data_IF_090984544140
#
_entry.id   IF_090984544140
#
_cell.length_a   1.000
_cell.length_b   1.000
_cell.length_c   1.000
_cell.angle_alpha   90.00
_cell.angle_beta   90.00
_cell.angle_gamma   90.00
#
_symmetry.space_group_name_H-M   'P 1'
#
loop_
_entity.id
_entity.type
_entity.pdbx_description
1 polymer ?
#
# COMPACT_ATOMS: atom_id res chain seq x y z
N UNK A 1 15.47 -55.16 -76.45
CA UNK A 1 15.56 -53.01 -76.20
C UNK A 1 14.82 -52.27 -75.18
N UNK A 2 13.38 -53.48 -74.86
CA UNK A 2 12.37 -52.77 -74.50
C UNK A 2 12.66 -53.03 -72.71
N UNK A 3 13.42 -54.22 -72.09
CA UNK A 3 13.79 -54.50 -70.75
C UNK A 3 14.24 -53.47 -70.01
N UNK A 4 15.23 -52.44 -70.29
CA UNK A 4 16.25 -51.94 -69.45
C UNK A 4 15.29 -50.11 -69.55
N UNK A 5 14.50 -50.14 -70.28
CA UNK A 5 13.90 -48.63 -70.32
C UNK A 5 13.15 -48.94 -68.82
N UNK A 6 12.46 -50.25 -68.31
CA UNK A 6 11.13 -49.92 -67.45
C UNK A 6 12.25 -49.41 -65.43
N UNK A 7 13.03 -50.56 -65.84
CA UNK A 7 14.57 -50.59 -64.87
C UNK A 7 14.64 -49.13 -64.20
N UNK A 8 14.84 -48.73 -65.29
CA UNK A 8 15.89 -46.83 -65.44
C UNK A 8 14.79 -46.00 -64.77
N UNK A 9 13.51 -46.06 -65.05
CA UNK A 9 12.16 -45.55 -64.85
C UNK A 9 12.15 -45.76 -63.12
N UNK A 10 12.18 -47.11 -62.84
CA UNK A 10 11.80 -47.35 -61.55
C UNK A 10 12.82 -46.51 -60.54
N UNK A 11 14.54 -46.69 -60.75
CA UNK A 11 15.01 -46.27 -59.89
C UNK A 11 15.18 -44.80 -59.40
N UNK A 12 14.70 -43.85 -60.94
CA UNK A 12 14.81 -42.32 -60.87
C UNK A 12 13.45 -41.82 -59.70
N UNK A 13 12.55 -42.94 -59.84
CA UNK A 13 11.09 -42.45 -59.12
C UNK A 13 11.86 -42.94 -57.59
N UNK A 14 12.96 -44.02 -57.42
CA UNK A 14 13.16 -43.76 -56.12
C UNK A 14 13.77 -42.81 -55.33
N UNK A 15 14.54 -42.76 -56.28
CA UNK A 15 15.49 -41.40 -56.38
C UNK A 15 15.04 -39.76 -55.70
N UNK A 16 13.53 -39.78 -56.70
CA UNK A 16 12.46 -38.29 -56.70
C UNK A 16 12.00 -38.60 -54.87
N UNK A 17 11.86 -39.64 -54.91
CA UNK A 17 11.10 -40.21 -53.97
C UNK A 17 11.86 -40.20 -52.07
N UNK A 18 13.04 -40.78 -52.60
CA UNK A 18 14.39 -40.27 -51.43
C UNK A 18 14.56 -38.87 -51.12
N UNK A 19 14.65 -37.87 -52.22
CA UNK A 19 15.22 -36.55 -52.00
C UNK A 19 13.59 -35.73 -51.63
N UNK A 20 12.56 -35.71 -51.95
CA UNK A 20 11.30 -35.73 -51.11
C UNK A 20 11.25 -35.93 -49.86
N UNK A 21 11.43 -37.02 -49.40
CA UNK A 21 11.51 -37.51 -48.04
C UNK A 21 12.57 -36.52 -47.11
N UNK A 22 13.94 -36.45 -47.48
CA UNK A 22 15.05 -35.95 -47.34
C UNK A 22 14.50 -34.49 -46.87
N UNK A 23 14.24 -33.66 -48.02
CA UNK A 23 13.72 -32.05 -48.09
C UNK A 23 12.34 -32.03 -47.12
N UNK A 24 11.57 -33.16 -46.66
CA UNK A 24 10.25 -32.61 -45.59
C UNK A 24 11.11 -32.97 -44.39
N UNK A 25 12.22 -34.17 -44.39
CA UNK A 25 12.58 -34.41 -42.93
C UNK A 25 13.67 -32.85 -42.53
N UNK A 26 14.03 -32.06 -43.42
CA UNK A 26 15.31 -31.02 -42.96
C UNK A 26 13.85 -29.78 -42.90
N UNK A 27 13.34 -29.65 -43.45
CA UNK A 27 11.57 -28.75 -43.48
C UNK A 27 11.31 -28.80 -41.54
N UNK A 28 10.73 -30.15 -41.49
CA UNK A 28 10.86 -30.35 -40.22
C UNK A 28 11.77 -30.10 -38.90
N UNK A 29 12.68 -30.08 -39.26
CA UNK A 29 13.97 -29.85 -38.14
C UNK A 29 14.14 -28.28 -38.27
N UNK A 30 13.81 -27.96 -39.04
CA UNK A 30 13.92 -26.24 -39.11
C UNK A 30 12.90 -25.30 -38.43
N UNK A 31 11.39 -25.89 -38.35
CA UNK A 31 10.48 -25.63 -38.05
C UNK A 31 10.26 -26.18 -36.23
N UNK A 32 10.84 -26.84 -36.25
CA UNK A 32 11.06 -27.36 -34.73
C UNK A 32 12.34 -26.52 -33.84
N UNK A 33 13.25 -26.14 -34.74
CA UNK A 33 14.64 -25.50 -34.06
C UNK A 33 13.72 -24.23 -33.49
N UNK A 34 13.30 -23.42 -35.34
CA UNK A 34 12.74 -21.82 -34.74
C UNK A 34 11.30 -22.05 -33.60
N UNK A 35 10.96 -23.02 -33.17
CA UNK A 35 9.67 -23.22 -32.33
C UNK A 35 10.43 -23.21 -31.00
N UNK A 36 11.65 -23.80 -30.81
CA UNK A 36 12.58 -24.04 -29.75
C UNK A 36 12.83 -22.66 -29.15
N UNK A 37 13.40 -22.23 -30.30
CA UNK A 37 14.46 -20.94 -30.05
C UNK A 37 13.00 -19.51 -29.66
N UNK A 38 12.04 -19.33 -30.22
CA UNK A 38 11.26 -18.53 -29.66
C UNK A 38 10.47 -18.99 -28.72
N UNK A 39 10.69 -19.78 -27.66
CA UNK A 39 9.89 -20.23 -26.52
C UNK A 39 10.94 -20.22 -25.79
N UNK A 40 12.28 -20.11 -26.10
CA UNK A 40 13.49 -20.03 -25.04
C UNK A 40 13.95 -18.60 -24.72
N UNK A 41 13.81 -17.97 -26.03
CA UNK A 41 14.21 -16.25 -26.47
C UNK A 41 12.51 -15.45 -25.84
N UNK A 42 11.62 -16.33 -25.15
CA UNK A 42 10.41 -15.75 -24.85
C UNK A 42 10.21 -15.95 -23.15
N UNK A 43 10.91 -16.96 -23.16
CA UNK A 43 11.72 -17.61 -21.55
C UNK A 43 12.82 -16.55 -20.92
N UNK A 44 13.45 -16.43 -21.67
CA UNK A 44 14.50 -15.05 -21.20
C UNK A 44 14.24 -13.81 -21.31
N UNK A 45 13.73 -13.78 -22.25
CA UNK A 45 12.77 -12.29 -22.32
C UNK A 45 11.87 -11.99 -20.79
N UNK A 46 11.16 -13.09 -19.97
CA UNK A 46 10.69 -13.00 -19.05
C UNK A 46 10.94 -13.00 -17.97
N UNK A 47 12.39 -14.17 -17.78
CA UNK A 47 13.08 -14.17 -16.58
C UNK A 47 14.35 -13.39 -16.67
N UNK A 48 14.01 -12.10 -17.46
CA UNK A 48 15.13 -10.83 -16.98
C UNK A 48 14.12 -10.34 -16.16
N UNK A 49 14.56 -10.15 -15.14
CA UNK A 49 14.21 -9.28 -13.66
C UNK A 49 13.69 -7.89 -13.88
N UNK A 50 12.36 -7.60 -14.15
CA UNK A 50 12.35 -5.83 -14.06
C UNK A 50 13.08 -5.22 -13.24
N UNK A 51 14.83 -5.77 -12.98
CA UNK A 51 15.66 -4.96 -11.87
C UNK A 51 16.27 -3.49 -12.57
N UNK A 52 16.01 -3.42 -13.08
CA UNK A 52 17.03 -2.81 -13.93
C UNK A 52 16.42 -1.25 -13.86
N UNK A 53 15.60 -0.50 -13.64
CA UNK A 53 14.91 0.81 -13.20
C UNK A 53 14.73 1.04 -11.81
N UNK A 54 14.91 0.19 -10.72
CA UNK A 54 14.35 0.37 -9.62
C UNK A 54 15.63 0.38 -8.98
N UNK A 55 16.80 -0.45 -9.06
CA UNK A 55 18.61 -0.34 -9.16
C UNK A 55 19.30 1.07 -9.35
N UNK A 56 18.68 1.17 -10.50
CA UNK A 56 19.13 2.27 -10.33
C UNK A 56 19.08 3.62 -9.78
N UNK A 57 17.85 3.86 -9.07
CA UNK A 57 17.73 5.08 -8.06
C UNK A 57 18.79 4.70 -6.82
N UNK A 58 18.99 3.36 -6.14
CA UNK A 58 19.69 2.90 -5.18
C UNK A 58 20.98 2.63 -5.32
N UNK A 59 21.77 3.95 -6.13
CA UNK A 59 23.55 4.18 -6.18
C UNK A 59 23.71 5.82 -5.57
N UNK A 60 22.96 5.90 -4.78
CA UNK A 60 23.04 7.04 -3.60
C UNK A 60 23.54 6.15 -3.07
N UNK A 61 25.35 5.85 -2.03
CA UNK A 61 25.64 5.03 -1.39
C UNK A 61 24.93 5.43 -0.42
N UNK A 62 24.57 3.82 0.43
CA UNK A 62 23.66 4.29 1.49
C UNK A 62 24.20 4.66 2.58
N UNK A 63 25.96 4.72 2.36
CA UNK A 63 26.41 5.58 3.32
C UNK A 63 26.41 6.90 3.93
N UNK A 64 25.32 7.86 2.85
CA UNK A 64 25.54 9.17 3.14
C UNK A 64 24.20 9.37 3.83
N UNK A 65 23.09 8.44 3.93
CA UNK A 65 21.63 9.01 4.14
C UNK A 65 21.27 9.06 5.19
N UNK A 66 21.68 10.24 6.43
CA UNK A 66 20.91 10.40 7.65
C UNK A 66 19.31 10.85 7.16
N UNK A 67 18.62 9.99 7.83
CA UNK A 67 17.24 10.32 7.85
C UNK A 67 16.33 10.82 8.81
N UNK A 68 14.95 11.17 8.52
CA UNK A 68 13.96 11.42 9.85
C UNK A 68 14.35 13.26 10.03
N UNK A 69 13.11 13.70 10.83
CA UNK A 69 13.32 12.67 11.85
C UNK A 69 11.28 12.25 11.60
N UNK A 70 10.84 11.10 11.93
CA UNK A 70 9.75 10.39 11.35
C UNK A 70 8.94 10.98 13.12
N UNK A 71 7.40 11.18 12.76
CA UNK A 71 6.56 11.17 14.08
C UNK A 71 5.98 10.20 13.95
N UNK A 72 5.69 9.42 14.99
CA UNK A 72 4.60 8.72 15.41
C UNK A 72 3.82 8.54 16.31
N UNK A 73 2.77 8.73 16.12
CA UNK A 73 1.67 8.73 17.52
C UNK A 73 1.68 7.53 18.48
N UNK A 74 1.78 7.73 19.50
CA UNK A 74 1.45 6.73 20.84
C UNK A 74 1.02 7.39 21.74
N UNK A 75 0.52 6.59 22.72
CA UNK A 75 -0.68 6.67 23.94
C UNK A 75 0.46 7.25 25.02
N UNK A 76 2.02 6.85 24.66
CA UNK A 76 3.08 7.68 25.78
C UNK A 76 3.44 9.15 25.71
N UNK A 77 2.74 9.39 24.39
CA UNK A 77 3.37 11.03 23.38
C UNK A 77 3.60 10.54 21.83
N UNK A 78 4.27 11.73 21.23
CA UNK A 78 4.60 11.50 20.10
C UNK A 78 6.16 10.23 19.89
N UNK A 79 6.53 9.59 19.48
CA UNK A 79 7.85 9.21 19.09
C UNK A 79 8.45 9.35 17.85
N UNK A 80 9.47 10.22 18.34
CA UNK A 80 10.56 10.95 16.80
C UNK A 80 11.34 10.01 16.79
N UNK A 81 11.50 9.13 15.59
CA UNK A 81 12.66 8.44 14.88
C UNK A 81 13.46 9.40 14.17
N UNK A 82 14.94 8.85 14.05
CA UNK A 82 15.65 9.31 13.50
C UNK A 82 16.94 8.48 13.30
N UNK A 83 17.93 8.55 12.63
CA UNK A 83 19.24 7.93 12.06
C UNK A 83 20.19 9.13 11.80
N UNK A 84 21.15 8.29 12.47
CA UNK A 84 22.50 9.23 12.14
C UNK A 84 23.71 8.13 11.45
N UNK A 85 24.68 8.89 10.43
CA UNK A 85 25.62 8.32 9.71
C UNK A 85 26.65 7.62 10.48
N UNK A 86 27.21 8.43 11.63
CA UNK A 86 28.39 7.78 12.78
C UNK A 86 27.28 7.16 14.15
N UNK A 87 27.43 6.45 14.64
CA UNK A 87 27.27 6.11 16.40
C UNK A 87 27.29 7.26 17.15
N UNK A 88 26.29 8.01 17.82
CA UNK A 88 26.34 8.50 18.73
C UNK A 88 25.19 8.12 20.07
N UNK A 89 25.14 8.99 20.57
CA UNK A 89 24.57 8.99 22.10
C UNK A 89 22.72 9.59 21.78
N UNK A 90 21.91 8.75 21.72
CA UNK A 90 20.36 9.56 21.77
C UNK A 90 20.25 10.73 22.36
N UNK A 91 20.20 11.97 22.17
CA UNK A 91 20.11 13.35 22.44
C UNK A 91 19.24 13.60 21.24
N UNK A 92 18.29 14.36 22.29
CA UNK A 92 17.55 15.51 21.65
C UNK A 92 17.74 16.63 22.12
N UNK A 93 17.90 18.32 21.48
CA UNK A 93 18.27 19.71 21.96
C UNK A 93 16.89 19.79 22.60
N UNK A 94 17.03 19.79 23.57
CA UNK A 94 15.26 20.01 24.46
C UNK A 94 14.74 19.19 25.34
N UNK A 95 15.33 18.25 25.31
CA UNK A 95 14.98 16.67 25.80
C UNK A 95 15.69 15.88 26.75
N UNK A 96 15.71 15.27 28.21
CA UNK A 96 16.94 14.64 28.97
C UNK A 96 17.25 12.92 27.97
N UNK A 97 18.42 13.25 27.72
CA UNK A 97 18.55 11.39 27.55
C UNK A 97 18.56 11.13 28.51
N UNK A 98 18.12 9.54 27.68
CA UNK A 98 17.54 8.59 28.71
C UNK A 98 18.75 7.49 28.02
N UNK A 99 19.81 7.38 26.74
CA UNK A 99 20.53 6.32 26.77
C UNK A 99 22.07 6.46 26.73
N UNK A 100 22.63 5.95 27.65
CA UNK A 100 24.38 5.94 27.66
C UNK A 100 25.17 5.68 26.25
N UNK A 101 24.28 4.40 25.64
CA UNK A 101 24.56 3.69 24.52
C UNK A 101 24.77 4.55 23.09
N UNK A 102 25.44 4.23 21.88
CA UNK A 102 25.73 4.91 21.52
C UNK A 102 25.15 4.18 19.98
N UNK A 103 24.44 4.66 18.99
CA UNK A 103 23.41 3.65 18.28
C UNK A 103 23.57 4.23 16.95
N UNK A 104 22.90 4.24 15.45
CA UNK A 104 22.85 4.98 14.73
C UNK A 104 21.47 4.93 14.14
N UNK A 105 20.37 4.46 15.37
CA UNK A 105 19.20 4.51 15.45
C UNK A 105 18.69 5.03 16.76
N UNK A 106 18.20 6.03 16.60
CA UNK A 106 17.27 7.01 18.18
C UNK A 106 16.08 7.16 17.66
N UNK A 107 15.43 6.81 19.08
CA UNK A 107 14.41 7.10 19.30
C UNK A 107 13.72 8.06 20.51
N UNK A 108 13.27 9.24 20.51
CA UNK A 108 12.71 9.39 22.17
C UNK A 108 11.11 10.15 21.85
N UNK A 109 10.42 9.89 23.14
CA UNK A 109 9.03 10.62 23.10
C UNK A 109 8.91 11.81 23.52
N UNK A 110 8.16 12.61 22.93
CA UNK A 110 8.18 14.24 22.60
C UNK A 110 6.46 14.14 23.75
N UNK A 111 5.97 15.28 23.49
CA UNK A 111 4.69 15.31 24.01
C UNK A 111 3.79 15.41 22.78
N UNK A 112 2.47 14.60 22.64
CA UNK A 112 1.87 14.28 21.67
C UNK A 112 1.15 15.59 21.36
N UNK A 113 0.83 16.43 21.15
CA UNK A 113 0.32 18.20 21.19
C UNK A 113 0.85 18.92 20.70
N UNK A 114 2.52 19.12 21.01
CA UNK A 114 3.19 20.04 20.68
C UNK A 114 4.74 19.69 20.69
N UNK A 115 5.26 19.78 20.18
CA UNK A 115 6.93 19.69 20.73
C UNK A 115 7.87 20.78 19.60
N UNK A 116 8.93 20.77 20.00
CA UNK A 116 10.08 21.89 18.92
C UNK A 116 11.41 21.32 20.03
N UNK A 117 12.12 20.60 18.83
CA UNK A 117 12.94 19.97 18.79
C UNK A 117 14.27 20.47 17.54
N UNK A 118 16.00 20.01 18.16
CA UNK A 118 16.52 19.91 16.83
C UNK A 118 17.25 18.80 17.01
N UNK A 119 17.70 18.10 16.05
CA UNK A 119 18.50 16.98 15.67
C UNK A 119 19.71 17.52 16.28
N UNK A 120 21.03 16.72 17.04
CA UNK A 120 21.88 16.76 17.17
C UNK A 120 22.89 17.46 15.77
N UNK A 121 23.46 18.67 16.09
CA UNK A 121 24.02 18.91 14.91
C UNK A 121 23.50 19.46 13.90
N UNK A 122 22.26 19.33 13.37
CA UNK A 122 21.24 19.99 12.98
C UNK A 122 20.72 21.14 13.76
N UNK A 123 20.86 22.47 12.17
CA UNK A 123 20.62 24.01 12.45
C UNK A 123 18.84 23.48 12.30
N UNK A 124 18.63 22.83 11.52
CA UNK A 124 16.86 22.19 11.21
C UNK A 124 16.16 22.70 13.03
N UNK A 125 15.24 23.32 13.32
CA UNK A 125 14.52 23.26 13.96
C UNK A 125 12.76 22.43 13.37
N UNK A 126 12.59 21.65 14.39
CA UNK A 126 11.15 20.77 14.35
C UNK A 126 10.20 21.11 15.23
N UNK A 127 9.07 21.71 14.90
CA UNK A 127 7.92 22.06 15.36
C UNK A 127 6.85 21.35 14.94
N UNK A 128 5.96 20.67 15.86
CA UNK A 128 4.77 20.83 15.77
C UNK A 128 3.87 21.34 16.63
N UNK A 129 2.28 21.46 16.30
CA UNK A 129 1.36 21.89 16.85
C UNK A 129 0.34 20.80 16.58
N UNK A 130 -0.44 20.13 17.33
CA UNK A 130 -2.15 19.55 17.45
C UNK A 130 -2.88 21.09 18.01
N UNK A 131 -3.73 21.57 16.67
CA UNK A 131 -4.71 22.13 17.37
C UNK A 131 -5.36 21.49 18.04
N UNK A 132 -6.56 22.36 18.79
CA UNK A 132 -7.56 22.10 19.79
C UNK A 132 -8.41 21.35 18.90
N UNK A 133 -8.85 22.01 17.78
CA UNK A 133 -9.47 20.99 16.86
C UNK A 133 -9.12 20.55 15.30
N UNK A 134 -9.12 19.26 15.27
CA UNK A 134 -8.41 18.65 13.90
C UNK A 134 -9.76 19.61 12.67
N UNK A 135 -8.86 20.44 11.84
CA UNK A 135 -9.04 20.64 10.81
C UNK A 135 -9.15 19.83 9.09
N UNK A 136 -8.29 18.79 9.91
CA UNK A 136 -7.76 18.08 8.33
C UNK A 136 -7.11 16.86 8.86
N UNK A 137 -6.95 15.80 7.85
CA UNK A 137 -6.04 14.64 8.18
C UNK A 137 -5.78 13.78 6.32
N UNK A 138 -4.42 13.12 6.79
CA UNK A 138 -4.23 12.73 5.15
C UNK A 138 -4.27 11.31 5.50
N UNK A 139 -5.09 10.71 4.55
CA UNK A 139 -4.75 9.39 4.04
C UNK A 139 -3.81 8.79 2.84
N UNK A 140 -2.97 7.49 3.20
CA UNK A 140 -2.51 7.29 1.85
C UNK A 140 -1.75 5.75 2.43
N UNK A 141 -0.98 5.03 1.59
CA UNK A 141 -0.97 3.53 1.95
C UNK A 141 0.15 3.09 0.71
N UNK A 142 0.58 2.18 0.93
CA UNK A 142 1.42 1.33 0.27
C UNK A 142 2.57 1.98 -0.53
N UNK A 143 3.59 3.11 0.10
CA UNK A 143 4.14 3.78 -0.04
C UNK A 143 5.36 3.14 -0.49
N UNK A 144 5.99 1.67 -0.21
CA UNK A 144 6.69 0.84 -0.02
C UNK A 144 8.20 1.15 -0.53
N UNK A 145 8.42 2.34 0.35
CA UNK A 145 9.63 2.60 0.47
C UNK A 145 10.22 3.34 -0.51
N UNK A 146 9.24 4.07 -1.68
CA UNK A 146 8.98 5.32 -3.09
C UNK A 146 9.17 6.51 -1.94
N UNK A 147 10.32 7.70 -2.08
CA UNK A 147 9.96 9.08 -1.52
C UNK A 147 9.27 9.75 -2.65
N UNK A 148 9.30 9.38 -3.58
CA UNK A 148 8.19 10.13 -4.96
C UNK A 148 7.34 10.69 -4.35
N UNK A 149 6.21 10.24 -3.93
CA UNK A 149 4.59 10.74 -3.08
C UNK A 149 4.98 11.18 -1.75
N UNK A 150 5.56 10.64 -1.04
CA UNK A 150 5.89 10.88 0.51
C UNK A 150 6.33 12.42 0.38
N UNK A 151 7.42 13.05 -0.66
CA UNK A 151 8.00 14.27 -0.48
C UNK A 151 6.73 15.24 -1.09
N UNK A 152 5.72 14.64 -1.91
CA UNK A 152 4.59 15.20 -1.89
C UNK A 152 3.57 16.31 -0.76
N UNK A 153 4.13 15.54 0.02
CA UNK A 153 3.02 15.54 1.32
C UNK A 153 4.13 16.99 2.02
N UNK A 154 4.98 17.60 1.62
CA UNK A 154 5.39 18.92 2.00
C UNK A 154 4.71 20.11 1.34
N UNK A 155 4.08 19.87 0.68
CA UNK A 155 3.19 20.85 0.23
C UNK A 155 1.72 20.96 0.90
N UNK A 156 1.19 19.83 1.62
CA UNK A 156 -0.16 19.73 2.27
C UNK A 156 -0.09 20.66 3.47
N UNK A 157 -0.82 21.46 4.22
CA UNK A 157 -1.32 21.25 5.20
C UNK A 157 -2.30 20.28 5.89
N UNK A 158 -1.59 19.69 6.60
CA UNK A 158 -2.63 18.59 7.24
C UNK A 158 -1.92 18.58 8.87
N UNK A 159 -3.02 18.48 9.89
CA UNK A 159 -2.43 18.10 11.07
C UNK A 159 -1.91 16.39 11.09
N UNK A 160 -2.09 15.72 11.23
CA UNK A 160 -1.53 14.35 10.94
C UNK A 160 -1.70 13.11 9.61
N UNK A 161 -1.26 12.03 9.78
CA UNK A 161 -2.02 11.47 8.91
C UNK A 161 -2.07 9.68 9.52
N UNK A 162 -2.62 9.24 8.34
CA UNK A 162 -3.16 7.70 8.84
C UNK A 162 -2.11 7.10 7.22
N UNK A 163 -1.47 6.31 7.92
CA UNK A 163 -0.67 5.52 6.49
C UNK A 163 -1.33 3.96 6.80
N UNK A 164 -1.89 3.12 5.71
CA UNK A 164 -2.47 2.20 5.82
C UNK A 164 -2.20 0.56 5.81
N UNK A 165 -0.42 0.93 6.01
CA UNK A 165 0.14 -0.50 5.96
C UNK A 165 0.76 -0.15 4.57
N UNK A 166 2.41 -1.18 4.40
CA UNK A 166 2.66 -1.22 3.22
C UNK A 166 3.98 -0.53 3.14
N UNK A 167 4.30 0.44 4.22
CA UNK A 167 5.27 1.42 4.20
C UNK A 167 6.80 1.08 3.71
N UNK A 168 6.79 -0.11 3.67
CA UNK A 168 7.70 -0.83 3.11
C UNK A 168 7.62 -2.07 1.83
N UNK A 169 8.72 -2.16 1.25
CA UNK A 169 8.22 -3.30 0.22
C UNK A 169 8.78 -4.71 0.49
N UNK A 170 9.82 -4.61 1.41
CA UNK A 170 10.81 -6.02 2.24
C UNK A 170 10.48 -5.95 3.49
N UNK A 171 9.77 -5.06 4.35
CA UNK A 171 10.24 -4.84 5.18
C UNK A 171 11.38 -3.81 6.31
N UNK A 172 12.55 -3.58 5.40
CA UNK A 172 14.00 -3.11 5.68
C UNK A 172 13.65 -2.10 6.17
N UNK A 173 14.42 -1.74 7.45
CA UNK A 173 13.89 -0.34 7.59
C UNK A 173 14.95 0.85 7.04
N UNK A 174 15.76 0.54 5.65
CA UNK A 174 16.41 1.28 4.98
C UNK A 174 15.31 1.90 4.13
N UNK A 175 14.35 0.83 3.67
CA UNK A 175 13.28 1.41 2.80
C UNK A 175 12.15 2.71 3.58
N UNK A 176 11.71 2.30 4.44
CA UNK A 176 11.76 3.38 5.31
C UNK A 176 12.45 4.54 5.28
N UNK A 177 13.55 4.58 5.35
CA UNK A 177 14.57 5.31 5.56
C UNK A 177 14.36 6.21 4.69
N UNK A 178 14.59 5.59 2.88
CA UNK A 178 14.28 5.94 1.79
C UNK A 178 12.92 6.78 1.73
N UNK A 179 12.46 5.98 1.28
CA UNK A 179 10.61 6.35 1.56
C UNK A 179 10.61 7.70 2.22
N UNK A 180 11.05 8.24 3.28
CA UNK A 180 10.31 9.14 4.48
C UNK A 180 11.81 10.28 4.76
N UNK A 181 13.06 9.82 3.83
CA UNK A 181 13.69 10.98 3.81
C UNK A 181 12.94 12.79 3.87
N UNK A 182 12.33 13.18 3.40
CA UNK A 182 11.55 14.32 3.37
C UNK A 182 10.80 14.63 3.91
N UNK A 183 10.02 13.89 4.88
CA UNK A 183 8.93 14.21 5.73
C UNK A 183 8.73 14.99 5.99
N UNK A 184 7.26 16.13 6.28
CA UNK A 184 7.11 17.12 7.08
C UNK A 184 7.10 17.30 8.53
N UNK A 185 7.61 16.21 9.32
CA UNK A 185 7.76 15.95 10.44
C UNK A 185 6.29 16.28 11.41
N UNK A 186 5.45 15.37 10.46
CA UNK A 186 3.35 15.49 10.93
C UNK A 186 3.86 14.39 11.75
N UNK A 187 2.97 14.03 12.93
CA UNK A 187 2.83 13.14 13.72
C UNK A 187 1.93 11.46 12.48
N UNK A 188 1.80 10.50 12.44
CA UNK A 188 1.67 9.33 11.26
C UNK A 188 1.10 8.23 12.83
N UNK A 189 -0.36 7.59 12.35
CA UNK A 189 -0.89 6.39 12.50
C UNK A 189 -0.30 5.40 11.38
N UNK A 190 0.31 4.60 11.68
CA UNK A 190 0.23 3.31 10.71
C UNK A 190 -0.43 1.92 11.45
N UNK A 191 -0.93 1.51 10.07
CA UNK A 191 -0.94 0.01 10.14
C UNK A 191 -0.32 -0.62 10.15
N UNK A 192 0.03 -1.92 9.70
CA UNK A 192 0.67 -3.14 9.61
C UNK A 192 0.26 -3.71 8.05
N UNK A 193 1.04 -3.78 7.09
CA UNK A 193 0.62 -4.54 6.08
C UNK A 193 1.05 -5.71 5.34
N UNK A 194 0.66 -6.38 4.88
CA UNK A 194 2.13 -7.56 4.07
C UNK A 194 3.21 -7.56 3.65
N UNK A 195 3.54 -6.29 3.39
CA UNK A 195 5.22 -6.13 2.77
C UNK A 195 5.89 -5.56 4.32
N UNK A 196 5.37 -5.54 5.31
CA UNK A 196 5.72 -4.94 6.34
C UNK A 196 6.35 -6.22 7.05
N UNK A 197 6.26 -7.39 6.18
CA UNK A 197 6.76 -8.63 7.30
C UNK A 197 7.68 -8.89 7.95
N UNK A 198 8.93 -7.82 8.41
CA UNK A 198 10.36 -7.81 9.33
C UNK A 198 9.11 -6.88 10.14
N UNK A 199 7.77 -7.45 11.20
CA UNK A 199 7.39 -6.32 11.75
C UNK A 199 8.27 -6.28 12.91
N UNK A 200 8.74 -7.21 13.47
CA UNK A 200 10.06 -6.98 14.45
C UNK A 200 10.95 -5.67 14.48
N UNK A 201 11.57 -6.33 13.00
CA UNK A 201 12.33 -4.71 12.93
C UNK A 201 12.12 -3.23 12.99
N UNK A 202 10.55 -3.28 12.09
CA UNK A 202 9.41 -1.94 11.67
C UNK A 202 9.36 -1.96 13.12
N UNK A 203 8.76 -2.67 14.61
CA UNK A 203 8.26 -2.34 15.21
C UNK A 203 9.83 -1.70 16.48
N UNK A 204 10.46 -2.21 16.58
CA UNK A 204 11.90 -1.57 17.01
C UNK A 204 11.80 0.05 16.38
N UNK A 205 11.13 0.56 15.23
CA UNK A 205 10.79 1.98 15.15
C UNK A 205 9.69 2.48 15.48
N UNK A 206 8.77 2.15 15.77
CA UNK A 206 7.47 2.67 16.23
C UNK A 206 6.76 2.04 17.39
N UNK A 207 7.20 0.83 17.86
CA UNK A 207 7.00 0.37 19.47
C UNK A 207 5.20 0.55 19.43
N UNK A 208 4.67 -0.32 18.55
CA UNK A 208 3.20 -0.45 19.15
C UNK A 208 2.75 -1.85 18.71
N UNK A 209 1.52 -2.33 19.46
CA UNK A 209 1.13 -3.96 19.14
C UNK A 209 0.09 -3.37 17.68
N UNK A 210 0.04 -4.56 17.23
CA UNK A 210 -0.51 -4.95 15.68
C UNK A 210 -1.56 -4.19 15.81
N UNK A 211 -2.75 -4.25 16.71
CA UNK A 211 -3.70 -3.56 17.06
C UNK A 211 -3.75 -2.70 18.58
N UNK A 212 -4.59 -1.37 18.10
CA UNK A 212 -4.44 -0.42 19.30
C UNK A 212 -5.52 1.12 18.78
N UNK A 213 -6.17 1.14 19.87
CA UNK A 213 -6.78 2.59 20.29
C UNK A 213 -5.95 3.55 19.68
N UNK A 214 -6.27 5.00 19.53
CA UNK A 214 -5.44 5.98 19.78
C UNK A 214 -6.85 6.91 19.43
N UNK A 215 -6.81 7.91 20.94
CA UNK A 215 -7.78 9.15 20.89
C UNK A 215 -6.74 9.92 20.42
N UNK A 216 -7.11 10.99 19.05
CA UNK A 216 -6.73 12.59 18.94
C UNK A 216 -7.95 13.73 18.91
N UNK A 217 -7.90 14.64 20.00
CA UNK A 217 -8.74 15.13 20.64
C UNK A 217 -10.06 14.71 20.36
N UNK A 218 -10.58 14.77 19.33
CA UNK A 218 -12.33 14.47 19.25
C UNK A 218 -12.37 12.94 18.17
N UNK A 219 -11.16 12.75 18.18
CA UNK A 219 -11.05 12.04 16.62
C UNK A 219 -10.76 10.29 17.54
N UNK A 220 -11.30 9.16 17.25
CA UNK A 220 -11.31 8.02 17.90
C UNK A 220 -10.47 7.45 17.29
N UNK A 221 -9.50 6.28 16.76
CA UNK A 221 -8.81 5.40 15.47
C UNK A 221 -8.92 4.29 16.06
N UNK A 222 -9.61 3.15 15.49
CA UNK A 222 -9.12 2.11 16.01
C UNK A 222 -7.87 1.57 14.80
N UNK A 223 -7.13 0.79 14.56
CA UNK A 223 -5.62 0.23 13.94
C UNK A 223 -5.53 -1.30 14.32
N UNK A 224 -6.07 -1.87 13.12
CA UNK A 224 -6.13 -3.26 13.75
C UNK A 224 -5.18 -3.89 12.10
N UNK A 225 -4.30 -5.20 12.24
CA UNK A 225 -4.36 -6.05 11.62
C UNK A 225 -5.20 -7.03 11.47
N UNK A 226 -5.09 -7.79 10.07
CA UNK A 226 -5.94 -8.69 9.46
C UNK A 226 -5.87 -9.42 8.74
N UNK A 227 -4.57 -9.36 8.19
CA UNK A 227 -3.70 -10.52 7.39
C UNK A 227 -3.23 -11.75 8.01
N UNK A 228 -2.78 -12.48 7.14
CA UNK A 228 -2.32 -13.99 7.89
C UNK A 228 -3.31 -14.74 8.81
N UNK A 229 -4.12 -14.71 8.97
CA UNK A 229 -5.13 -15.33 9.81
C UNK A 229 -5.29 -14.50 11.04
N UNK A 230 -5.30 -13.34 11.49
CA UNK A 230 -4.82 -12.37 12.74
C UNK A 230 -6.49 -11.99 12.56
N UNK A 231 -7.25 -12.12 11.74
CA UNK A 231 -9.08 -11.64 11.51
C UNK A 231 -9.01 -12.16 13.06
N UNK A 232 -9.29 -13.08 13.21
CA UNK A 232 -9.78 -13.78 14.56
C UNK A 232 -9.65 -12.99 16.23
N UNK A 233 -8.14 -12.10 16.13
CA UNK A 233 -7.68 -11.21 17.37
C UNK A 233 -7.82 -9.90 16.97
N UNK A 234 -7.95 -9.32 15.78
CA UNK A 234 -8.73 -7.91 15.49
C UNK A 234 -9.44 -7.82 15.79
N UNK A 235 -10.84 -8.86 15.81
CA UNK A 235 -12.62 -8.50 16.04
C UNK A 235 -12.32 -9.02 17.83
N UNK A 236 -11.33 -9.78 18.20
CA UNK A 236 -11.47 -9.63 19.81
C UNK A 236 -11.24 -8.63 19.96
N UNK A 237 -10.05 -7.79 19.84
CA UNK A 237 -9.52 -6.30 19.96
C UNK A 237 -10.67 -5.57 19.92
N UNK A 238 -11.59 -5.45 18.77
CA UNK A 238 -12.52 -4.22 18.71
C UNK A 238 -13.14 -4.69 19.71
N UNK A 239 -14.02 -5.58 19.62
CA UNK A 239 -15.42 -5.56 20.57
C UNK A 239 -14.73 -5.91 22.06
N UNK A 240 -13.85 -6.05 22.35
CA UNK A 240 -13.36 -5.85 23.94
C UNK A 240 -12.85 -4.09 24.19
N UNK A 241 -12.73 -3.29 23.26
CA UNK A 241 -11.78 -2.11 23.49
C UNK A 241 -13.26 -0.93 22.86
N UNK A 242 -14.38 -1.53 21.81
CA UNK A 242 -15.31 -0.49 21.33
C UNK A 242 -15.64 0.64 22.24
N UNK A 243 -15.84 0.49 23.80
CA UNK A 243 -16.10 1.12 24.70
C UNK A 243 -14.77 2.22 24.65
N UNK A 244 -13.61 2.44 24.25
CA UNK A 244 -12.19 3.18 24.46
C UNK A 244 -13.14 4.55 23.18
N UNK A 245 -14.29 4.24 21.98
CA UNK A 245 -14.76 5.59 21.54
C UNK A 245 -16.09 6.10 21.69
N UNK A 246 -16.59 5.64 22.90
CA UNK A 246 -17.87 6.53 23.62
C UNK A 246 -17.68 8.21 23.62
N UNK A 247 -16.62 8.47 23.69
CA UNK A 247 -16.36 9.91 23.95
C UNK A 247 -15.75 10.52 22.84
N UNK A 248 -15.72 9.94 21.51
CA UNK A 248 -15.31 10.56 20.40
C UNK A 248 -16.61 10.95 19.53
N UNK A 249 -16.30 12.11 18.69
CA UNK A 249 -17.51 12.75 18.16
C UNK A 249 -17.13 11.95 16.45
N UNK A 250 -16.00 11.33 16.26
CA UNK A 250 -15.77 11.16 15.12
C UNK A 250 -14.91 9.14 15.15
N UNK A 251 -15.35 8.41 15.08
CA UNK A 251 -14.87 6.97 14.91
C UNK A 251 -14.17 6.52 13.56
N UNK A 252 -12.72 6.20 13.29
CA UNK A 252 -12.47 5.58 12.01
C UNK A 252 -11.83 4.64 12.56
N UNK A 253 -11.68 3.41 11.55
CA UNK A 253 -10.69 2.12 11.35
C UNK A 253 -9.67 2.23 10.53
N UNK A 254 -8.73 1.84 10.59
CA UNK A 254 -7.28 1.74 9.52
C UNK A 254 -6.99 0.51 9.74
N UNK A 255 -6.75 -0.04 8.57
CA UNK A 255 -6.81 -1.55 8.53
C UNK A 255 -5.80 -1.75 6.84
N UNK A 256 -5.32 -2.64 6.85
CA UNK A 256 -4.18 -2.94 5.64
C UNK A 256 -5.27 -3.48 4.57
N UNK A 257 -6.14 -4.65 4.99
CA UNK A 257 -6.51 -5.64 4.29
C UNK A 257 -8.33 -4.96 4.20
N UNK A 258 -8.19 -5.03 2.77
CA UNK A 258 -9.99 -4.21 2.35
C UNK A 258 -11.22 -4.79 3.42
N UNK A 259 -12.14 -4.18 3.50
CA UNK A 259 -13.50 -4.64 3.84
C UNK A 259 -14.33 -4.81 2.12
N UNK A 260 -13.94 -4.19 1.21
CA UNK A 260 -14.62 -4.50 0.28
C UNK A 260 -13.74 -3.95 -0.90
N UNK A 261 -13.24 -4.68 -1.99
CA UNK A 261 -12.34 -4.26 -3.25
C UNK A 261 -12.92 -4.65 -4.43
N UNK A 262 -12.56 -3.73 -5.40
CA UNK A 262 -12.49 -3.81 -7.04
C UNK A 262 -10.95 -4.15 -7.50
N UNK A 263 -9.88 -4.26 -6.67
CA UNK A 263 -8.61 -4.67 -7.33
C UNK A 263 -8.19 -6.07 -7.53
N UNK A 264 -7.30 -6.30 -7.80
CA UNK A 264 -6.71 -7.58 -7.69
C UNK A 264 -6.69 -8.71 -6.75
N UNK A 265 -6.90 -7.98 -5.62
CA UNK A 265 -6.58 -9.28 -4.49
C UNK A 265 -8.07 -9.16 -4.19
N UNK A 266 -8.62 -8.57 -4.33
CA UNK A 266 -10.71 -8.93 -3.92
C UNK A 266 -10.76 -8.21 -1.77
N UNK A 267 -12.05 -8.63 -2.14
CA UNK A 267 -12.56 -8.11 -0.90
C UNK A 267 -12.45 -9.86 -0.61
N UNK A 268 -12.14 -10.12 0.88
CA UNK A 268 -12.47 -11.07 1.64
C UNK A 268 -13.60 -11.52 2.57
N UNK A 269 -14.56 -12.27 1.89
CA UNK A 269 -16.20 -12.39 2.33
C UNK A 269 -16.02 -12.66 3.81
N UNK A 270 -15.34 -13.32 4.80
CA UNK A 270 -15.70 -13.64 6.15
C UNK A 270 -15.03 -12.33 6.33
N UNK A 271 -13.83 -11.47 6.77
CA UNK A 271 -13.74 -10.19 6.74
C UNK A 271 -14.76 -9.52 6.59
N UNK A 272 -15.17 -8.90 5.84
CA UNK A 272 -16.03 -8.40 5.06
C UNK A 272 -17.64 -8.46 6.16
N UNK A 273 -18.10 -9.33 6.04
CA UNK A 273 -19.15 -10.07 7.12
C UNK A 273 -18.85 -9.65 8.82
N UNK A 274 -17.40 -10.45 8.96
CA UNK A 274 -17.49 -9.74 10.35
C UNK A 274 -16.90 -7.98 10.54
N UNK A 275 -16.29 -7.17 10.02
CA UNK A 275 -16.64 -6.05 9.69
C UNK A 275 -18.38 -5.08 9.84
N UNK A 276 -19.02 -5.42 8.94
CA UNK A 276 -20.24 -5.43 9.03
C UNK A 276 -20.91 -6.08 10.21
N UNK A 277 -20.81 -6.75 10.99
CA UNK A 277 -21.72 -7.22 11.88
C UNK A 277 -20.94 -6.95 12.89
N UNK A 278 -19.90 -6.18 13.13
CA UNK A 278 -19.09 -5.03 14.33
C UNK A 278 -19.89 -3.99 13.91
N UNK A 279 -19.39 -3.32 12.80
CA UNK A 279 -20.20 -2.06 12.98
C UNK A 279 -21.81 -1.99 13.14
N UNK A 280 -22.81 -2.83 13.14
CA UNK A 280 -24.02 -2.85 13.13
C UNK A 280 -24.17 -3.06 14.36
N UNK A 281 -23.43 -3.95 15.03
CA UNK A 281 -23.44 -4.40 16.54
C UNK A 281 -23.25 -3.25 17.09
N UNK A 282 -22.32 -2.11 16.89
CA UNK A 282 -21.87 -0.76 17.37
C UNK A 282 -22.22 0.43 16.70
N UNK A 283 -23.10 0.77 16.35
CA UNK A 283 -23.86 1.21 15.58
C UNK A 283 -24.27 2.24 16.04
N UNK A 284 -24.04 2.86 17.24
CA UNK A 284 -24.22 3.75 18.71
C UNK A 284 -23.24 4.52 18.89
N UNK A 285 -21.89 3.90 18.16
CA UNK A 285 -20.49 4.82 17.74
C UNK A 285 -20.65 5.53 16.80
N UNK A 286 -19.69 6.92 16.63
CA UNK A 286 -19.82 7.35 15.48
C UNK A 286 -18.79 7.03 14.81
N UNK A 287 -19.21 6.00 14.15
CA UNK A 287 -17.76 5.40 12.54
C UNK A 287 -18.01 6.18 11.90
N UNK A 288 -17.23 6.96 10.86
CA UNK A 288 -17.72 7.88 9.74
C UNK A 288 -16.74 6.63 9.03
N UNK A 289 -15.87 6.14 8.78
CA UNK A 289 -14.61 5.19 7.70
C UNK A 289 -14.61 4.13 8.31
N UNK A 290 -14.03 3.36 7.07
CA UNK A 290 -13.05 2.37 7.33
C UNK A 290 -11.67 2.80 6.39
N UNK A 291 -10.72 2.94 6.49
CA UNK A 291 -9.89 3.29 5.45
C UNK A 291 -8.58 1.98 5.12
N UNK A 292 -8.52 1.52 4.21
CA UNK A 292 -7.32 0.36 3.62
C UNK A 292 -6.66 0.83 2.44
N UNK A 293 -6.02 -0.49 2.46
CA UNK A 293 -4.73 -0.53 1.14
C UNK A 293 -4.78 -1.63 0.12
N UNK A 294 -3.65 -2.22 0.40
CA UNK A 294 -3.87 -3.40 -0.17
C UNK A 294 -4.48 -3.72 -2.20
N UNK A 295 -4.50 -3.16 -2.24
CA UNK A 295 -5.53 -3.66 -3.66
C UNK A 295 -5.02 -2.82 -4.64
N UNK A 296 -4.12 -1.77 -4.21
CA UNK A 296 -3.08 -0.79 -5.18
C UNK A 296 -4.09 -0.59 -6.43
N UNK A 297 -4.91 0.00 -6.00
CA UNK A 297 -6.06 1.19 -6.50
C UNK A 297 -7.09 1.45 -5.91
N UNK A 298 -7.43 2.68 -5.65
CA UNK A 298 -8.43 3.73 -5.21
C UNK A 298 -9.83 3.01 -5.38
N UNK A 299 -10.46 2.62 -4.48
CA UNK A 299 -12.18 2.12 -4.29
C UNK A 299 -12.87 2.89 -3.44
N UNK A 300 -14.38 3.25 -3.38
CA UNK A 300 -14.73 4.02 -2.21
C UNK A 300 -15.97 3.16 -2.62
N UNK A 301 -16.67 2.75 -1.05
CA UNK A 301 -17.88 2.18 -0.76
C UNK A 301 -18.75 3.08 -0.25
N UNK A 302 -19.94 3.09 0.00
CA UNK A 302 -20.91 3.18 1.29
C UNK A 302 -22.14 2.62 1.80
N UNK A 303 -22.05 1.90 3.05
CA UNK A 303 -22.63 1.20 3.71
C UNK A 303 -23.51 1.71 5.05
N UNK A 304 -24.72 2.22 5.15
CA UNK A 304 -25.39 2.40 6.41
C UNK A 304 -25.15 3.70 6.86
N UNK A 305 -24.47 4.77 5.88
CA UNK A 305 -23.66 5.77 5.92
C UNK A 305 -22.60 6.15 6.50
N UNK A 306 -21.83 4.83 6.31
CA UNK A 306 -20.37 4.57 6.66
C UNK A 306 -19.90 4.77 4.77
N UNK A 307 -18.45 5.22 5.11
CA UNK A 307 -17.48 5.00 3.73
C UNK A 307 -16.66 3.88 4.06
N UNK A 308 -15.90 3.32 3.23
CA UNK A 308 -14.96 2.22 3.06
C UNK A 308 -14.33 2.98 2.05
N UNK A 309 -12.98 3.10 2.10
CA UNK A 309 -12.39 3.62 1.22
C UNK A 309 -11.41 2.70 1.34
N UNK A 310 -10.75 2.18 -0.15
CA UNK A 310 -9.33 1.46 -0.93
C UNK A 310 -8.69 2.46 -1.12
N UNK A 311 -7.87 2.57 -0.44
CA UNK A 311 -7.07 3.94 -0.76
C UNK A 311 -5.81 3.42 -2.10
N UNK A 312 -5.71 4.19 -3.07
CA UNK A 312 -4.77 3.94 -4.18
C UNK A 312 -3.35 3.60 -3.61
N UNK A 313 -2.06 3.07 -4.11
CA UNK A 313 -1.10 2.78 -3.90
C UNK A 313 -0.32 4.10 -4.07
N UNK A 314 0.62 4.74 -2.72
CA UNK A 314 1.48 5.58 -2.39
C UNK A 314 2.87 5.27 -3.41
N UNK A 315 3.29 4.52 -4.10
CA UNK A 315 4.82 4.31 -4.47
C UNK A 315 4.96 2.86 -4.74
N UNK A 316 3.89 1.77 -4.19
CA UNK A 316 4.30 0.76 -4.94
C UNK A 316 3.85 0.54 -6.76
N UNK A 317 3.37 -0.87 -7.44
CA UNK A 317 2.99 -1.08 -8.46
C UNK A 317 1.35 -0.96 -8.29
N UNK A 318 0.80 -0.18 -9.41
CA UNK A 318 -0.51 -0.41 -9.86
C UNK A 318 -0.90 -1.36 -10.04
N UNK A 319 -1.81 -1.96 -9.41
CA UNK A 319 -2.70 -3.49 -10.17
C UNK A 319 -2.88 -3.65 -11.53
N UNK A 320 -2.69 -4.78 -12.35
CA UNK A 320 -3.26 -4.78 -13.59
C UNK A 320 -4.49 -5.49 -13.68
N UNK A 321 -5.48 -4.10 -13.72
CA UNK A 321 -6.88 -4.72 -13.28
C UNK A 321 -7.78 -4.80 -14.69
N UNK A 322 -6.85 -4.80 -15.72
CA UNK A 322 -7.34 -5.35 -17.27
C UNK A 322 -6.80 -6.53 -17.40
N UNK A 323 -6.36 -7.57 -16.27
CA UNK A 323 -5.66 -8.54 -17.01
C UNK A 323 -6.87 -9.98 -16.73
N UNK A 324 -7.55 -10.42 -17.56
CA UNK A 324 -8.15 -11.58 -17.24
C UNK A 324 -7.61 -12.50 -16.24
N UNK A 325 -6.24 -12.61 -16.64
CA UNK A 325 -5.62 -13.87 -15.95
C UNK A 325 -5.87 -13.75 -14.11
N UNK A 326 -5.57 -12.06 -13.75
CA UNK A 326 -5.34 -11.87 -12.12
C UNK A 326 -6.93 -11.74 -12.17
N UNK A 327 -7.91 -11.28 -13.20
CA UNK A 327 -8.46 -10.85 -12.27
C UNK A 327 -10.04 -11.53 -12.66
N UNK A 328 -10.28 -12.59 -13.33
CA UNK A 328 -11.02 -13.40 -13.82
C UNK A 328 -12.74 -12.81 -14.58
N UNK A 329 -13.59 -13.06 -13.66
CA UNK A 329 -14.96 -12.07 -14.34
C UNK A 329 -14.86 -10.54 -13.71
N UNK A 330 -14.28 -10.37 -12.76
CA UNK A 330 -13.96 -8.93 -12.61
C UNK A 330 -12.99 -7.73 -13.09
N UNK A 331 -12.24 -8.39 -14.57
CA UNK A 331 -11.54 -7.70 -15.06
C UNK A 331 -12.44 -5.96 -15.68
N UNK A 332 -11.88 -4.91 -15.48
CA UNK A 332 -12.03 -3.76 -15.45
C UNK A 332 -12.34 -3.48 -17.63
N UNK A 333 -13.06 -2.72 -18.12
CA UNK A 333 -13.33 -3.00 -19.27
C UNK A 333 -12.74 -1.47 -19.28
N UNK A 334 -12.76 -0.25 -18.54
CA UNK A 334 -12.35 0.90 -18.63
C UNK A 334 -11.53 1.61 -17.30
N UNK A 335 -10.80 2.56 -16.93
CA UNK A 335 -9.88 3.18 -16.32
C UNK A 335 -10.38 2.98 -14.99
N UNK A 336 -11.91 3.89 -15.30
CA UNK A 336 -12.64 4.07 -14.03
C UNK A 336 -13.64 3.14 -14.13
N UNK A 337 -14.38 2.95 -12.84
CA UNK A 337 -15.55 2.53 -12.27
C UNK A 337 -16.19 2.90 -11.63
N UNK A 338 -17.39 2.96 -11.72
CA UNK A 338 -18.85 3.96 -11.38
C UNK A 338 -20.01 3.36 -10.99
N UNK A 339 -20.74 3.38 -9.44
CA UNK A 339 -22.03 2.84 -9.67
C UNK A 339 -21.83 1.89 -8.68
N UNK A 340 -23.14 0.76 -8.45
CA UNK A 340 -23.00 -0.32 -7.73
C UNK A 340 -22.35 -0.93 -9.12
N UNK A 341 -22.17 -2.35 -8.71
CA UNK A 341 -21.31 -3.56 -9.60
C UNK A 341 -22.06 -4.31 -9.47
N UNK A 342 -22.06 -5.84 -10.50
CA UNK A 342 -22.31 -6.96 -10.27
C UNK A 342 -21.51 -8.23 -9.15
N UNK A 343 -22.21 -8.26 -8.59
CA UNK A 343 -20.83 -9.40 -7.38
C UNK A 343 -21.47 -10.63 -8.71
N UNK A 344 -19.94 -11.27 -9.31
CA UNK A 344 -19.25 -11.96 -10.05
C UNK A 344 -18.65 -13.14 -9.50
N UNK A 345 -18.19 -13.10 -8.01
CA UNK A 345 -17.51 -14.60 -7.75
C UNK A 345 -17.64 -14.05 -6.10
N UNK A 346 -16.80 -14.66 -4.69
CA UNK A 346 -16.58 -14.42 -4.00
C UNK A 346 -15.45 -12.98 -3.32
N UNK A 347 -14.88 -12.44 -4.11
CA UNK A 347 -14.22 -11.71 -4.37
C UNK A 347 -14.95 -10.28 -4.41
N UNK A 348 -16.15 -10.38 -5.86
CA UNK A 348 -16.74 -9.53 -5.08
C UNK A 348 -17.81 -8.50 -4.13
N UNK A 349 -17.28 -9.26 -2.89
CA UNK A 349 -18.26 -8.85 -2.12
C UNK A 349 -18.40 -7.68 -1.79
N UNK A 350 -19.52 -6.64 -1.85
CA UNK A 350 -19.79 -5.10 -1.23
C UNK A 350 -19.80 -4.87 -2.51
N UNK A 351 -19.92 -4.98 -4.09
CA UNK A 351 -20.07 -4.05 -5.41
C UNK A 351 -21.22 -3.55 -5.28
N UNK A 352 -22.56 -4.27 -4.44
CA UNK A 352 -23.70 -3.57 -4.70
C UNK A 352 -23.50 -1.95 -3.67
N UNK A 353 -22.54 -2.18 -2.87
CA UNK A 353 -22.45 -0.47 -2.59
C UNK A 353 -21.00 0.08 -2.92
N UNK A 354 -20.03 -0.18 -4.23
CA UNK A 354 -19.68 0.46 -4.49
C UNK A 354 -20.08 1.41 -5.26
N UNK A 355 -18.98 2.89 -5.18
CA UNK A 355 -19.42 4.12 -5.54
C UNK A 355 -18.45 4.59 -6.71
N UNK A 356 -16.96 4.74 -6.32
CA UNK A 356 -16.05 4.74 -7.51
C UNK A 356 -14.84 4.21 -7.53
N UNK A 357 -14.02 3.67 -8.43
CA UNK A 357 -12.69 3.19 -8.64
C UNK A 357 -11.87 3.44 -9.28
N UNK A 358 -10.51 3.88 -9.29
CA UNK A 358 -9.73 4.53 -10.17
C UNK A 358 -8.01 3.07 -9.81
N UNK A 359 -7.71 3.30 -11.19
CA UNK A 359 -6.50 2.66 -11.36
C UNK A 359 -5.17 3.45 -11.36
N UNK A 360 -5.44 4.55 -10.30
CA UNK A 360 -4.53 5.60 -9.95
C UNK A 360 -3.50 5.72 -9.07
N UNK A 361 -2.18 6.35 -8.72
CA UNK A 361 -1.99 6.44 -7.27
C UNK A 361 -2.52 7.22 -6.76
N UNK A 362 -3.07 7.49 -5.85
CA UNK A 362 -3.85 8.15 -5.17
C UNK A 362 -3.84 8.66 -3.75
N UNK A 363 -4.11 9.84 -2.90
CA UNK A 363 -4.22 10.18 -1.55
C UNK A 363 -5.53 10.41 -1.22
N UNK A 364 -6.14 10.49 0.15
CA UNK A 364 -7.29 11.23 0.64
C UNK A 364 -6.99 12.05 1.60
N UNK A 365 -7.54 13.24 1.37
CA UNK A 365 -7.40 14.53 2.24
C UNK A 365 -9.17 14.34 2.98
N UNK A 366 -8.43 14.35 3.71
CA UNK A 366 -9.87 14.22 4.84
C UNK A 366 -9.99 15.98 5.67
N UNK A 367 -10.93 16.55 5.11
CA UNK A 367 -11.38 17.84 6.43
C UNK A 367 -12.45 17.41 7.04
N UNK A 368 -12.78 18.71 8.10
CA UNK A 368 -14.14 19.33 9.02
C UNK A 368 -14.39 20.00 8.75
N UNK A 369 -15.84 20.28 8.38
CA UNK A 369 -16.35 21.62 7.71
C UNK A 369 -17.65 21.60 8.16
N UNK A 370 -17.71 22.65 9.75
CA UNK A 370 -18.63 22.33 10.25
C UNK A 370 -19.10 21.33 10.96
N UNK A 371 -20.68 20.60 10.58
CA UNK A 371 -21.18 19.23 10.49
C UNK A 371 -20.72 18.30 9.64
N UNK A 372 -19.70 19.29 8.93
CA UNK A 372 -19.86 17.88 7.75
C UNK A 372 -17.81 17.16 7.52
N UNK A 373 -18.21 15.83 6.98
CA UNK A 373 -16.51 15.55 6.75
C UNK A 373 -16.61 15.47 5.54
N UNK A 374 -15.41 15.51 4.82
CA UNK A 374 -15.28 16.25 3.28
C UNK A 374 -14.19 14.87 3.32
N UNK A 375 -14.31 14.26 2.42
CA UNK A 375 -13.10 13.29 1.50
C UNK A 375 -12.49 13.09 0.02
N UNK A 376 -11.53 13.86 0.04
CA UNK A 376 -10.93 14.68 -1.49
C UNK A 376 -9.93 13.44 -1.99
N UNK A 377 -10.63 12.72 -2.92
CA UNK A 377 -9.81 11.83 -3.75
C UNK A 377 -8.68 12.82 -4.61
N UNK A 378 -7.23 13.10 -4.10
CA UNK A 378 -6.36 13.35 -5.39
C UNK A 378 -5.72 12.07 -6.22
N UNK A 379 -5.33 12.44 -7.44
CA UNK A 379 -4.40 11.78 -8.05
C UNK A 379 -2.99 12.51 -7.57
N UNK A 380 -1.76 11.34 -6.89
CA UNK A 380 -0.88 11.92 -6.80
C UNK A 380 0.07 12.36 -8.00
N UNK A 381 0.16 11.60 -9.05
CA UNK A 381 1.16 12.28 -10.08
C UNK A 381 0.76 13.75 -10.91
N UNK A 382 -0.73 13.89 -10.62
CA UNK A 382 -1.67 15.14 -11.46
C UNK A 382 -1.67 16.49 -10.36
N UNK A 383 -1.97 15.98 -9.12
CA UNK A 383 -2.79 16.27 -7.80
C UNK A 383 -4.04 17.13 -8.04
N UNK A 384 -4.71 16.09 -9.55
CA UNK A 384 -5.82 16.54 -10.04
C UNK A 384 -7.17 15.80 -8.56
N UNK A 385 -8.15 16.70 -8.02
CA UNK A 385 -9.11 16.13 -7.67
C UNK A 385 -10.27 14.99 -8.48
N UNK A 386 -9.93 14.13 -8.58
CA UNK A 386 -10.52 12.96 -8.94
C UNK A 386 -12.30 12.69 -8.39
N UNK A 387 -12.56 12.78 -6.97
CA UNK A 387 -13.51 12.97 -6.61
C UNK A 387 -13.50 13.46 -5.54
N UNK A 388 -14.91 14.26 -4.74
CA UNK A 388 -14.85 14.21 -3.30
C UNK A 388 -16.08 13.57 -2.85
N UNK A 389 -15.82 13.43 -1.53
CA UNK A 389 -17.38 12.68 -1.22
C UNK A 389 -17.83 13.53 0.44
N UNK A 390 -19.05 13.62 0.54
CA UNK A 390 -18.76 14.63 1.93
C UNK A 390 -20.20 13.63 2.83
N UNK A 391 -19.83 13.79 4.58
CA UNK A 391 -20.41 13.37 5.39
C UNK A 391 -21.15 13.98 6.39
N UNK A 392 -22.37 13.99 6.54
CA UNK A 392 -23.33 14.88 7.64
C UNK A 392 -23.15 14.47 8.62
N UNK A 393 -22.73 14.46 9.86
CA UNK A 393 -22.75 14.24 11.25
C UNK A 393 -23.50 15.08 11.82
#
# INVERSE_FOLDING_TARGET
MNMIITEVSSQQQKLRHRKMLSSLIIAIIIICITAIGSVLLGYFLYQQPKQTQNQQMMSVSQSELCYGPLAFMHEQGTRIHWCTKEKVESQLVGYPSSANTKSHYHSTFVNSTNFNYSLPGSDVQYSYYLPETIKNFVVMTDTHGNPKYTNLLNEIDFDFMFHNGDMCEYGDLSELEVGFANWPVKPMLFATGNHDYNFNKFNHVVERPLHYYQQIRNIGVFVIYTLNNEDKDAFSFLNDNAHLAEDSDHVFIVTHNPTYATGGHGAVSKLSKKMEKFLDTHSYLNFRSVFSGHNHVFTAFKRNDLFYFVNGVGGGHLNDVYSKQKMGARVWKTEELHGPLEEVDDQSYGYQYHLDSYSKYTRTEVSFEGNKIRYVIRDLDTNTILRTYEQTF
#
